data_IF_844004166251
#
_entry.id   IF_844004166251
#
_cell.length_a   1.000
_cell.length_b   1.000
_cell.length_c   1.000
_cell.angle_alpha   90.00
_cell.angle_beta   90.00
_cell.angle_gamma   90.00
#
_symmetry.space_group_name_H-M   'P 1'
#
loop_
_entity.id
_entity.type
_entity.pdbx_description
1 polymer ?
#
# COMPACT_ATOMS: atom_id res chain seq x y z
N UNK A 1 4.78 -2.23 -28.14
CA UNK A 1 4.51 -2.12 -26.79
C UNK A 1 4.64 -2.56 -25.74
N UNK A 2 5.46 -1.66 -25.07
CA UNK A 2 5.99 -2.71 -23.78
C UNK A 2 5.18 -2.85 -22.36
N UNK A 3 4.72 -4.01 -21.87
CA UNK A 3 4.41 -4.57 -20.91
C UNK A 3 4.59 -3.65 -19.32
N UNK A 4 5.30 -2.69 -19.47
CA UNK A 4 5.67 -1.65 -18.32
C UNK A 4 4.53 -0.63 -18.08
N UNK A 5 3.64 -0.12 -19.22
CA UNK A 5 3.03 0.31 -19.40
C UNK A 5 1.78 0.59 -17.79
N UNK A 6 0.87 -0.89 -18.08
CA UNK A 6 0.08 -0.80 -17.04
C UNK A 6 0.86 -1.03 -15.46
N UNK A 7 1.78 -1.49 -15.35
CA UNK A 7 2.44 -1.43 -14.45
C UNK A 7 3.02 0.21 -13.61
N UNK A 8 3.44 0.91 -14.74
CA UNK A 8 3.40 2.30 -14.08
C UNK A 8 2.30 3.34 -13.87
N UNK A 9 0.89 2.62 -14.35
CA UNK A 9 -0.26 4.15 -14.34
C UNK A 9 -0.87 3.28 -12.94
N UNK A 10 -0.58 1.86 -12.61
CA UNK A 10 -0.70 1.65 -11.71
C UNK A 10 0.03 1.71 -10.12
N UNK A 11 1.31 2.00 -10.47
CA UNK A 11 1.88 2.83 -9.38
C UNK A 11 1.60 4.05 -9.26
N UNK A 12 1.09 5.12 -10.35
CA UNK A 12 0.94 6.15 -9.79
C UNK A 12 -0.61 6.86 -9.54
N UNK A 13 -1.06 6.11 -9.60
CA UNK A 13 -2.34 5.44 -8.92
C UNK A 13 -2.35 4.87 -7.53
N UNK A 14 -1.85 4.24 -7.01
CA UNK A 14 -1.41 4.16 -5.51
C UNK A 14 -0.43 5.24 -4.67
N UNK A 15 -0.15 5.68 -5.69
CA UNK A 15 0.66 6.95 -4.78
C UNK A 15 -0.39 8.15 -4.96
N UNK A 16 -1.35 7.96 -5.49
CA UNK A 16 -2.41 9.38 -5.72
C UNK A 16 -3.61 9.01 -4.60
N UNK A 17 -3.86 7.40 -4.45
CA UNK A 17 -4.24 7.18 -3.67
C UNK A 17 -4.02 7.32 -2.14
N UNK A 18 -2.87 7.03 -1.88
CA UNK A 18 -2.11 7.22 -0.49
C UNK A 18 -1.76 8.36 -0.07
N UNK A 19 -1.97 9.50 -0.72
CA UNK A 19 -2.15 10.87 -0.35
C UNK A 19 -3.50 11.17 -0.18
N UNK A 20 -4.12 10.86 -1.08
CA UNK A 20 -5.86 11.17 -0.73
C UNK A 20 -6.37 10.46 0.67
N UNK A 21 -5.71 9.68 1.47
CA UNK A 21 -6.48 8.66 2.44
C UNK A 21 -7.53 8.35 2.48
N UNK A 22 -7.59 7.98 0.97
CA UNK A 22 -9.08 7.05 0.84
C UNK A 22 -8.91 6.46 1.29
N UNK A 23 -10.61 5.21 1.43
CA UNK A 23 -11.11 4.11 2.27
C UNK A 23 -10.81 3.08 0.91
N UNK A 24 -10.40 1.63 1.50
CA UNK A 24 -10.14 0.51 0.54
C UNK A 24 -11.72 0.74 -0.71
N UNK A 25 -13.18 1.03 -0.03
CA UNK A 25 -14.41 0.84 -1.68
C UNK A 25 -13.62 1.57 -2.25
N UNK A 26 -12.88 3.25 -1.89
CA UNK A 26 -12.85 3.76 -3.21
C UNK A 26 -11.59 3.79 -3.94
N UNK A 27 -10.15 3.32 -3.38
CA UNK A 27 -9.58 2.40 -4.05
C UNK A 27 -9.58 1.78 -4.59
N UNK A 28 -11.12 0.68 -4.27
CA UNK A 28 -11.52 -0.37 -5.52
C UNK A 28 -11.94 0.37 -6.56
N UNK A 29 -13.25 1.35 -6.24
CA UNK A 29 -14.15 2.21 -7.41
C UNK A 29 -12.96 2.43 -8.39
N UNK A 30 -11.55 3.69 -7.90
CA UNK A 30 -10.93 4.13 -8.92
C UNK A 30 -10.20 2.91 -9.18
N UNK A 31 -9.72 2.44 -8.83
CA UNK A 31 -9.45 0.87 -9.80
C UNK A 31 -10.18 0.39 -11.06
N UNK A 32 -11.46 0.41 -10.65
CA UNK A 32 -12.37 -0.57 -11.28
C UNK A 32 -13.11 0.48 -12.77
N UNK A 33 -12.71 2.08 -12.15
CA UNK A 33 -13.20 2.74 -13.74
C UNK A 33 -12.18 3.14 -14.27
N UNK A 34 -10.76 2.89 -14.05
CA UNK A 34 -9.57 2.73 -14.67
C UNK A 34 -9.33 2.22 -16.41
N UNK A 35 -10.39 1.23 -16.27
CA UNK A 35 -10.67 0.32 -17.28
C UNK A 35 -9.45 -0.30 -17.87
N UNK A 36 -8.26 -0.55 -16.93
CA UNK A 36 -7.06 -1.17 -16.83
C UNK A 36 -7.58 -2.95 -17.21
N UNK A 37 -7.11 -4.17 -18.30
CA UNK A 37 -6.87 -5.12 -18.35
C UNK A 37 -6.40 -5.81 -17.06
N UNK A 38 -7.06 -5.66 -16.32
CA UNK A 38 -6.57 -6.22 -15.29
C UNK A 38 -7.59 -7.14 -14.06
N UNK A 39 -7.20 -7.99 -13.81
CA UNK A 39 -8.02 -9.09 -13.40
C UNK A 39 -8.28 -8.46 -11.98
N UNK A 40 -10.06 -8.86 -11.80
CA UNK A 40 -10.95 -8.36 -10.08
C UNK A 40 -10.35 -9.02 -9.01
N UNK A 41 -9.42 -9.92 -9.31
CA UNK A 41 -8.32 -10.73 -8.37
C UNK A 41 -6.60 -9.52 -7.83
N UNK A 42 -6.49 -9.35 -9.20
CA UNK A 42 -5.27 -8.51 -8.95
C UNK A 42 -5.66 -6.74 -8.14
N UNK A 43 -7.13 -6.44 -8.79
CA UNK A 43 -7.46 -5.62 -8.21
C UNK A 43 -7.81 -5.48 -6.36
N UNK A 44 -8.00 -6.22 -6.07
CA UNK A 44 -8.58 -6.47 -4.74
C UNK A 44 -7.01 -6.50 -3.98
N UNK A 45 -5.96 -7.21 -4.53
CA UNK A 45 -4.42 -7.45 -4.06
C UNK A 45 -3.97 -6.19 -4.12
N UNK A 46 -3.99 -5.42 -5.15
CA UNK A 46 -3.28 -3.64 -4.71
C UNK A 46 -4.82 -3.11 -3.93
N UNK A 47 -5.51 -3.15 -4.05
CA UNK A 47 -6.62 -2.18 -2.96
C UNK A 47 -6.32 -2.87 -1.36
N UNK A 48 -5.96 -3.73 -1.19
CA UNK A 48 -5.52 -4.35 0.28
C UNK A 48 -3.87 -3.76 0.79
N UNK A 49 -3.38 -4.09 -0.63
CA UNK A 49 -1.81 -3.63 -0.35
C UNK A 49 -1.52 -1.91 -0.05
N UNK A 50 -2.52 -1.43 -0.67
CA UNK A 50 -2.57 -0.38 -0.29
C UNK A 50 -3.18 0.51 1.02
N UNK A 51 -4.42 -0.40 1.36
CA UNK A 51 -5.12 0.01 2.56
C UNK A 51 -4.26 -0.32 3.93
N UNK A 52 -3.26 -1.92 3.60
CA UNK A 52 -2.68 -1.91 4.71
C UNK A 52 -1.25 -1.00 5.26
N UNK A 53 -0.63 -0.08 3.76
CA UNK A 53 0.41 1.12 3.89
C UNK A 53 -0.33 1.87 4.71
N UNK A 54 -1.91 2.85 4.28
CA UNK A 54 -2.50 3.44 4.38
C UNK A 54 -2.32 3.67 6.39
N UNK A 55 -3.08 2.90 6.85
CA UNK A 55 -3.47 1.92 8.30
C UNK A 55 -1.90 1.84 8.94
N UNK A 56 -1.04 1.51 8.61
CA UNK A 56 0.26 1.73 9.25
C UNK A 56 1.11 3.03 9.15
N UNK A 57 0.61 3.98 8.28
CA UNK A 57 0.80 5.51 8.05
C UNK A 57 0.07 6.16 9.17
N UNK A 58 -1.34 5.48 9.67
CA UNK A 58 -2.26 6.43 10.03
C UNK A 58 -1.42 6.24 11.71
N UNK A 59 -1.07 4.42 12.03
CA UNK A 59 -0.84 4.47 13.44
C UNK A 59 0.68 4.93 13.57
N UNK A 60 1.59 4.80 12.79
CA UNK A 60 2.42 5.87 13.06
C UNK A 60 2.47 7.36 13.32
N UNK A 61 1.71 7.81 13.08
CA UNK A 61 1.36 8.88 12.69
C UNK A 61 0.54 9.30 14.66
N UNK A 62 -0.59 8.51 14.92
CA UNK A 62 -1.11 8.28 15.91
C UNK A 62 -0.16 7.78 17.24
N UNK A 63 0.77 6.97 17.18
CA UNK A 63 1.16 6.35 18.29
C UNK A 63 2.84 5.98 17.63
N UNK A 64 3.76 7.14 17.68
CA UNK A 64 5.13 7.00 17.20
C UNK A 64 5.91 6.39 18.06
N UNK A 65 5.65 5.87 19.49
CA UNK A 65 6.31 5.34 20.29
C UNK A 65 6.09 3.75 20.32
N UNK A 66 4.78 3.99 20.20
CA UNK A 66 4.47 2.14 19.97
C UNK A 66 5.89 1.74 18.76
N UNK A 67 5.41 2.16 17.25
CA UNK A 67 6.06 1.29 16.16
C UNK A 67 7.75 1.60 16.33
N UNK A 68 8.11 2.72 17.10
CA UNK A 68 10.01 2.47 17.38
C UNK A 68 10.26 1.57 18.19
N UNK A 69 9.36 1.29 19.30
CA UNK A 69 9.59 0.42 20.03
C UNK A 69 9.81 -1.48 19.25
N UNK A 70 8.95 -1.30 18.18
CA UNK A 70 8.51 -2.66 17.44
C UNK A 70 9.73 -2.33 16.39
N UNK A 71 10.24 -1.87 15.84
CA UNK A 71 11.38 -1.58 15.04
C UNK A 71 12.81 -1.89 15.76
N UNK A 72 12.68 -0.97 17.34
CA UNK A 72 14.08 -2.01 17.90
C UNK A 72 14.23 -2.95 17.85
N UNK A 73 12.88 -3.78 18.06
CA UNK A 73 12.73 -5.16 18.51
C UNK A 73 13.42 -6.24 17.40
N UNK A 74 12.47 -5.40 16.17
CA UNK A 74 12.90 -6.32 14.82
C UNK A 74 14.34 -6.15 14.41
N UNK A 75 15.07 -5.33 14.98
CA UNK A 75 16.05 -4.70 14.63
C UNK A 75 17.31 -5.50 15.17
N UNK A 76 16.87 -5.64 16.61
CA UNK A 76 17.38 -6.99 17.63
C UNK A 76 17.43 -8.34 16.76
N UNK A 77 16.42 -8.43 16.78
CA UNK A 77 15.97 -10.40 16.21
C UNK A 77 17.50 -10.14 15.31
N UNK A 78 17.23 -9.44 13.48
CA UNK A 78 18.15 -9.69 12.93
C UNK A 78 19.66 -9.48 12.71
N UNK A 79 19.77 -8.62 14.08
CA UNK A 79 21.57 -8.82 14.73
C UNK A 79 21.96 -9.94 14.91
N UNK A 80 20.64 -10.95 15.84
CA UNK A 80 21.37 -12.19 16.75
C UNK A 80 21.27 -13.48 15.46
N UNK A 81 20.77 -12.74 13.85
CA UNK A 81 20.33 -13.99 12.72
C UNK A 81 21.61 -14.09 11.87
N UNK A 82 22.55 -12.59 12.41
CA UNK A 82 23.73 -12.33 10.97
C UNK A 82 24.99 -12.96 11.52
#
# INVERSE_FOLDING_TARGET
>A
MSRNKISDDIKKIVKYLLTKMCSYSMIKQELFKMNLNVSKSTINRIANKVEKQRLLSLLNNQNPKFYRRRQIAISDIARHIT
#
